data_IF_903802017088
#
_entry.id   IF_903802017088
#
_cell.length_a   1.000
_cell.length_b   1.000
_cell.length_c   1.000
_cell.angle_alpha   90.00
_cell.angle_beta   90.00
_cell.angle_gamma   90.00
#
_symmetry.space_group_name_H-M   'P 1'
#
loop_
_entity.id
_entity.type
_entity.pdbx_description
1 polymer ?
#
# COMPACT_ATOMS: atom_id res chain seq x y z
N UNK A 1 14.82 -9.58 -4.55
CA UNK A 1 13.62 -8.73 -4.12
C UNK A 1 13.52 -7.34 -5.04
N UNK A 2 12.36 -6.95 -5.44
CA UNK A 2 12.03 -5.29 -6.21
C UNK A 2 12.00 -4.22 -5.06
N UNK A 3 13.04 -3.77 -4.95
CA UNK A 3 13.18 -2.10 -4.59
C UNK A 3 12.14 -2.09 -3.10
N UNK A 4 12.93 -3.01 -2.35
CA UNK A 4 12.07 -2.88 -1.06
C UNK A 4 11.84 -1.26 -0.21
N UNK A 5 13.00 -0.79 -0.30
CA UNK A 5 13.78 1.04 0.12
C UNK A 5 13.00 1.70 -0.25
N UNK A 6 12.73 1.52 -1.63
CA UNK A 6 12.34 2.51 -2.47
C UNK A 6 10.91 2.62 -1.82
N UNK A 7 9.54 1.54 -1.62
CA UNK A 7 8.80 1.23 -0.49
C UNK A 7 8.26 1.64 0.48
N UNK A 8 9.06 1.45 1.22
CA UNK A 8 9.14 2.04 3.23
C UNK A 8 10.03 3.41 2.89
N UNK A 9 10.57 4.05 1.78
CA UNK A 9 10.70 5.72 1.77
C UNK A 9 9.27 6.14 1.40
N UNK A 10 8.59 5.60 0.41
CA UNK A 10 6.75 5.92 0.06
C UNK A 10 6.47 6.13 1.07
N UNK A 11 6.13 4.39 1.88
CA UNK A 11 5.32 4.23 3.20
C UNK A 11 5.78 5.22 4.21
N UNK A 12 7.07 5.10 4.61
CA UNK A 12 7.12 6.57 5.50
C UNK A 12 6.35 7.94 5.43
N UNK A 13 6.91 8.50 4.31
CA UNK A 13 5.63 9.78 3.45
C UNK A 13 4.75 9.58 3.76
N UNK A 14 4.07 8.52 3.28
CA UNK A 14 2.37 8.33 3.24
C UNK A 14 1.93 8.28 4.89
N UNK A 15 2.79 7.96 5.76
CA UNK A 15 2.53 8.18 7.37
C UNK A 15 2.76 9.31 7.74
N UNK A 16 3.45 10.18 7.72
CA UNK A 16 3.95 11.26 7.95
C UNK A 16 3.23 12.35 7.39
N UNK A 17 2.44 12.35 6.25
CA UNK A 17 1.12 13.19 5.48
C UNK A 17 -0.16 12.75 6.39
N UNK A 18 -0.23 11.43 6.99
CA UNK A 18 -1.42 11.04 8.37
C UNK A 18 -1.65 11.57 9.15
N UNK A 19 -0.44 11.90 9.69
CA UNK A 19 0.74 12.86 11.11
C UNK A 19 0.10 11.56 11.81
N UNK A 20 0.90 10.49 11.29
CA UNK A 20 0.45 9.20 12.65
C UNK A 20 1.90 9.01 13.25
N UNK A 21 2.98 9.07 12.31
CA UNK A 21 4.40 9.50 12.65
C UNK A 21 5.26 9.94 12.11
N UNK A 22 6.31 10.18 12.94
CA UNK A 22 7.77 10.50 11.47
C UNK A 22 9.06 9.43 11.92
N UNK A 23 8.98 8.53 11.14
CA UNK A 23 9.40 7.74 10.81
C UNK A 23 11.00 8.34 10.41
N UNK A 24 11.76 7.72 11.34
CA UNK A 24 13.76 8.05 10.98
C UNK A 24 14.39 7.01 10.20
N UNK A 25 15.35 7.27 9.87
CA UNK A 25 16.10 6.48 8.61
C UNK A 25 16.04 5.08 9.50
N UNK A 26 16.69 5.01 10.86
CA UNK A 26 16.71 3.78 11.73
C UNK A 26 15.37 2.93 11.63
N UNK A 27 14.28 4.29 11.94
CA UNK A 27 12.55 3.05 11.90
C UNK A 27 12.63 2.57 10.82
N UNK A 28 13.01 3.39 9.37
CA UNK A 28 13.06 2.95 7.77
C UNK A 28 14.04 1.45 8.08
N UNK A 29 15.10 1.68 8.47
CA UNK A 29 15.80 0.29 8.74
C UNK A 29 15.51 -1.16 9.00
N UNK A 30 14.76 -0.38 10.52
CA UNK A 30 14.49 -1.27 11.49
C UNK A 30 13.09 -1.87 10.24
N UNK A 31 12.07 -1.61 9.93
CA UNK A 31 11.02 -1.62 9.17
C UNK A 31 11.66 -3.02 7.70
N UNK A 32 12.57 -2.19 7.43
CA UNK A 32 13.11 -3.53 6.26
C UNK A 32 14.25 -4.72 6.45
N UNK A 33 14.45 -5.15 7.37
CA UNK A 33 15.34 -6.01 8.07
C UNK A 33 13.63 -6.68 8.38
N UNK A 34 12.96 -5.94 9.42
CA UNK A 34 11.46 -6.78 10.23
C UNK A 34 10.54 -7.38 8.68
N UNK A 35 10.66 -6.93 7.86
CA UNK A 35 9.99 -7.44 6.41
C UNK A 35 10.51 -8.36 5.98
N UNK A 36 11.91 -8.23 5.83
CA UNK A 36 13.11 -9.58 5.15
C UNK A 36 13.13 -10.69 6.30
N UNK A 37 12.84 -10.43 7.63
CA UNK A 37 12.20 -11.72 8.29
C UNK A 37 10.94 -12.05 8.38
N UNK A 38 10.18 -11.56 8.11
CA UNK A 38 8.92 -12.38 7.47
C UNK A 38 8.89 -12.91 6.56
N UNK A 39 9.59 -12.53 5.63
CA UNK A 39 9.35 -13.26 3.99
C UNK A 39 10.17 -14.45 4.53
N UNK A 40 11.42 -14.77 5.42
CA UNK A 40 12.26 -16.44 5.57
C UNK A 40 11.23 -16.66 6.41
N UNK A 41 10.37 -16.35 7.12
CA UNK A 41 9.58 -17.27 8.61
C UNK A 41 8.19 -17.39 7.04
N UNK A 42 7.94 -16.84 6.22
CA UNK A 42 6.81 -17.21 5.54
C UNK A 42 7.14 -17.70 3.78
N UNK A 43 8.77 -18.08 4.25
CA UNK A 43 9.64 -19.06 2.85
C UNK A 43 8.46 -19.59 2.01
N UNK A 44 8.39 -20.87 2.91
CA UNK A 44 6.99 -21.63 2.06
C UNK A 44 6.07 -21.48 1.67
N UNK A 45 5.09 -20.26 1.85
CA UNK A 45 4.11 -19.75 0.93
C UNK A 45 4.60 -19.06 -0.39
N UNK A 46 6.09 -19.08 -0.53
CA UNK A 46 6.66 -18.55 -1.83
C UNK A 46 6.55 -19.33 -3.01
N UNK A 47 5.78 -19.12 -3.94
CA UNK A 47 5.80 -20.05 -4.97
C UNK A 47 6.74 -19.90 -5.76
N UNK A 48 7.46 -21.39 -6.20
CA UNK A 48 8.20 -21.00 -7.48
C UNK A 48 8.49 -21.12 -8.88
N UNK A 49 7.02 -21.11 -9.11
CA UNK A 49 6.60 -20.98 -10.70
C UNK A 49 6.64 -19.59 -11.13
N UNK A 50 7.56 -19.45 -12.69
CA UNK A 50 7.82 -18.17 -13.17
C UNK A 50 6.09 -17.45 -13.10
N UNK A 51 6.24 -16.19 -12.60
CA UNK A 51 5.54 -15.29 -12.85
C UNK A 51 4.25 -15.12 -11.59
N UNK A 52 4.90 -15.63 -10.41
CA UNK A 52 3.91 -15.95 -9.41
C UNK A 52 5.16 -15.05 -8.25
N UNK A 53 4.45 -14.48 -7.57
CA UNK A 53 5.37 -13.72 -6.09
C UNK A 53 4.70 -14.17 -4.96
N UNK A 54 4.93 -13.45 -3.63
CA UNK A 54 4.37 -13.60 -2.34
C UNK A 54 4.32 -11.69 -2.25
N UNK A 55 2.93 -11.58 -2.44
CA UNK A 55 3.01 -9.84 -2.06
C UNK A 55 2.56 -9.41 -0.93
N UNK A 56 3.40 -8.67 -0.20
CA UNK A 56 3.67 -8.51 1.11
C UNK A 56 2.45 -6.45 1.01
N UNK A 57 2.23 -6.54 2.43
CA UNK A 57 1.10 -5.36 2.28
C UNK A 57 1.56 -4.73 3.58
N UNK A 58 2.60 -3.74 3.66
CA UNK A 58 3.03 -3.06 4.73
C UNK A 58 1.40 -2.48 5.15
N UNK A 59 1.57 -1.62 6.40
CA UNK A 59 -0.23 -1.46 6.68
C UNK A 59 0.27 -0.45 7.43
N UNK A 60 0.15 0.94 8.15
CA UNK A 60 -0.02 1.45 9.17
C UNK A 60 -1.25 2.25 9.47
N UNK A 61 -1.95 1.59 10.40
CA UNK A 61 -3.58 2.43 11.09
C UNK A 61 -3.43 3.42 12.49
N UNK A 62 -4.25 4.72 12.71
CA UNK A 62 -4.26 5.12 14.25
C UNK A 62 -5.16 4.42 14.87
N UNK A 63 -4.45 4.20 16.23
CA UNK A 63 -5.39 2.76 16.84
C UNK A 63 -5.72 3.82 18.21
N UNK A 64 -5.76 4.76 18.04
CA UNK A 64 -6.52 6.14 19.57
C UNK A 64 -7.53 5.27 19.89
N UNK A 65 -7.96 4.87 21.51
CA UNK A 65 -9.29 5.21 21.66
C UNK A 65 -10.30 5.98 21.57
N UNK A 66 -10.45 6.84 20.49
CA UNK A 66 -11.19 8.19 20.98
C UNK A 66 -12.14 8.72 19.65
N UNK A 67 -12.95 9.38 19.81
CA UNK A 67 -13.96 9.92 18.19
C UNK A 67 -13.44 11.16 18.31
N UNK A 68 -12.37 11.58 18.64
CA UNK A 68 -11.91 13.13 18.24
C UNK A 68 -11.02 12.94 17.17
N UNK A 69 -11.24 14.22 16.23
CA UNK A 69 -10.65 13.87 14.95
C UNK A 69 -9.12 15.19 14.85
N UNK A 70 -7.96 14.44 15.43
CA UNK A 70 -6.88 15.10 15.68
C UNK A 70 -5.88 14.10 15.41
N UNK A 71 -4.45 14.52 15.14
CA UNK A 71 -3.20 13.14 15.33
C UNK A 71 -3.34 12.56 16.28
N UNK A 72 -3.46 11.03 15.90
CA UNK A 72 -3.04 10.21 16.89
C UNK A 72 -2.21 10.12 17.61
N UNK A 73 -2.35 9.95 18.63
CA UNK A 73 -1.43 9.74 19.84
C UNK A 73 -0.77 8.16 19.52
N UNK A 74 -1.52 7.02 19.05
CA UNK A 74 -1.13 5.47 19.20
C UNK A 74 -1.64 5.10 17.35
N UNK A 75 -0.78 4.63 16.99
CA UNK A 75 -0.18 4.10 15.57
C UNK A 75 0.40 2.57 15.81
N UNK A 76 -0.38 1.77 14.39
CA UNK A 76 -0.03 0.22 14.36
C UNK A 76 0.48 0.02 13.11
N UNK A 77 1.64 -0.08 12.99
CA UNK A 77 2.49 -0.73 12.13
C UNK A 77 2.14 -2.46 11.76
N UNK A 78 1.64 -3.04 11.03
CA UNK A 78 1.72 -4.36 10.53
C UNK A 78 2.08 -4.93 8.89
N UNK A 79 2.79 -6.00 8.78
CA UNK A 79 2.63 -6.39 7.41
C UNK A 79 1.98 -7.57 7.53
N UNK A 80 1.47 -7.78 5.97
CA UNK A 80 0.77 -8.98 5.75
C UNK A 80 1.37 -9.50 3.87
N UNK A 81 1.65 -11.09 4.18
CA UNK A 81 1.98 -11.41 2.99
C UNK A 81 0.60 -12.53 2.27
N UNK A 82 0.82 -12.52 0.77
CA UNK A 82 -0.43 -13.31 0.22
C UNK A 82 0.63 -13.87 -1.13
N UNK A 83 0.38 -15.04 -0.91
CA UNK A 83 0.50 -15.35 -2.55
C UNK A 83 0.05 -14.88 -3.77
N UNK A 84 0.83 -14.71 -4.73
CA UNK A 84 -0.06 -14.29 -5.72
C UNK A 84 0.49 -14.64 -7.09
N UNK A 85 -0.40 -15.36 -7.96
CA UNK A 85 0.07 -15.37 -9.32
C UNK A 85 0.12 -14.76 -10.55
N UNK A 86 0.31 -14.92 -11.80
CA UNK A 86 0.94 -13.85 -12.54
C UNK A 86 -0.49 -13.12 -13.12
N UNK A 87 -0.48 -11.58 -13.22
CA UNK A 87 -1.46 -10.89 -13.80
C UNK A 87 -2.51 -11.18 -15.00
N UNK A 88 -1.52 -11.97 -15.78
CA UNK A 88 -1.75 -11.85 -17.22
C UNK A 88 -1.43 -13.68 -17.52
N UNK A 89 -2.51 -14.35 -17.15
CA UNK A 89 -2.21 -15.39 -16.85
C UNK A 89 -2.18 -16.41 -18.55
N UNK A 90 -3.06 -15.79 -19.49
CA UNK A 90 -2.53 -16.07 -20.92
C UNK A 90 -1.91 -15.23 -21.76
N UNK A 91 -1.09 -14.34 -21.11
CA UNK A 91 -0.45 -13.57 -21.98
C UNK A 91 -1.48 -12.27 -22.05
N UNK A 92 -0.57 -11.11 -22.55
CA UNK A 92 -1.07 -9.61 -22.61
C UNK A 92 -2.44 -9.34 -23.18
N UNK A 93 -3.39 -8.80 -22.65
CA UNK A 93 -4.84 -8.87 -22.73
C UNK A 93 -5.10 -7.04 -22.95
N UNK A 94 -5.18 -6.02 -23.69
CA UNK A 94 -5.39 -4.75 -23.63
C UNK A 94 -6.93 -4.75 -22.95
N UNK A 95 -6.85 -3.34 -22.43
CA UNK A 95 -8.16 -2.96 -21.57
C UNK A 95 -8.37 -1.61 -21.82
N UNK A 96 -9.93 -1.70 -22.26
CA UNK A 96 -10.31 -0.18 -22.39
C UNK A 96 -11.00 0.67 -21.62
N UNK A 97 -10.77 2.07 -21.73
CA UNK A 97 -10.22 2.95 -20.57
C UNK A 97 -11.87 3.63 -21.14
N UNK A 98 -12.25 4.30 -19.94
CA UNK A 98 -13.34 5.18 -19.75
C UNK A 98 -12.54 6.61 -19.54
N UNK A 99 -12.49 7.57 -20.33
CA UNK A 99 -12.35 9.08 -19.63
C UNK A 99 -13.88 9.72 -19.24
N UNK A 100 -13.61 10.28 -18.15
CA UNK A 100 -14.41 10.99 -17.15
C UNK A 100 -14.18 12.06 -16.79
N UNK A 101 -14.54 13.69 -16.85
CA UNK A 101 -14.54 14.78 -16.43
C UNK A 101 -15.66 14.52 -15.01
N UNK A 102 -16.16 13.93 -14.81
CA UNK A 102 -16.96 13.56 -13.15
C UNK A 102 -16.81 12.85 -12.50
N UNK A 103 -15.71 12.70 -12.12
CA UNK A 103 -15.09 12.16 -10.94
C UNK A 103 -13.58 12.43 -11.26
N UNK A 104 -12.97 13.05 -10.09
CA UNK A 104 -11.35 13.40 -10.12
C UNK A 104 -10.48 12.61 -9.21
N UNK A 105 -9.82 11.81 -9.26
CA UNK A 105 -9.04 11.17 -7.88
C UNK A 105 -8.37 12.12 -7.25
N UNK A 106 -7.78 13.18 -7.63
CA UNK A 106 -6.85 14.13 -7.07
C UNK A 106 -7.13 15.07 -7.12
N UNK A 107 -6.63 16.58 -6.99
CA UNK A 107 -6.07 17.58 -6.53
C UNK A 107 -4.99 17.99 -6.04
N UNK A 108 -4.58 19.36 -6.94
CA UNK A 108 -3.25 19.76 -6.05
C UNK A 108 -3.57 19.77 -4.08
N UNK A 109 -2.75 19.66 -3.24
CA UNK A 109 -3.03 20.22 -2.05
C UNK A 109 -3.88 18.49 -1.46
N UNK A 110 -3.99 18.10 -2.03
CA UNK A 110 -4.93 16.35 -1.44
C UNK A 110 -3.43 15.35 -1.28
N UNK A 111 -4.31 14.43 -0.97
CA UNK A 111 -3.34 13.16 -0.25
C UNK A 111 -2.94 12.37 -1.61
N UNK A 112 -3.62 12.57 -3.26
CA UNK A 112 -3.51 12.56 -4.41
C UNK A 112 -1.53 11.44 -4.52
N UNK A 113 -0.57 11.77 -3.81
CA UNK A 113 0.80 11.18 -4.44
C UNK A 113 1.07 10.62 -3.02
N UNK A 114 0.16 10.19 -2.02
CA UNK A 114 0.39 9.28 -0.79
C UNK A 114 -0.65 8.14 -0.98
N UNK A 115 -0.15 6.73 -0.81
CA UNK A 115 -0.56 5.88 -0.82
C UNK A 115 -1.57 5.63 0.42
N UNK A 116 -2.61 6.41 1.08
CA UNK A 116 -3.32 6.15 1.71
C UNK A 116 -4.77 5.77 1.39
N UNK A 117 -5.82 5.04 2.33
CA UNK A 117 -6.81 4.47 1.88
C UNK A 117 -8.08 5.20 1.64
N UNK A 118 -7.93 6.80 2.14
CA UNK A 118 -9.14 7.60 1.52
C UNK A 118 -9.31 8.03 0.06
N UNK A 119 -8.10 7.75 -0.79
CA UNK A 119 -7.72 7.80 -1.98
C UNK A 119 -8.59 6.68 -3.33
N UNK A 120 -8.38 5.13 -2.71
CA UNK A 120 -9.36 4.05 -2.92
C UNK A 120 -10.59 4.07 -3.01
N UNK A 121 -11.17 4.36 -1.63
CA UNK A 121 -12.54 4.19 -1.33
C UNK A 121 -13.82 5.35 -2.53
N UNK A 122 -13.51 6.29 -3.12
CA UNK A 122 -14.12 6.75 -4.04
C UNK A 122 -13.68 6.74 -5.62
N UNK A 123 -12.94 5.86 -5.75
CA UNK A 123 -13.14 5.18 -7.03
C UNK A 123 -13.48 4.13 -7.42
N UNK A 124 -14.57 3.61 -6.44
CA UNK A 124 -15.45 2.44 -6.72
C UNK A 124 -16.48 2.67 -7.55
N UNK A 125 -17.24 3.65 -7.22
CA UNK A 125 -18.19 3.85 -8.09
C UNK A 125 -17.90 4.58 -9.50
N UNK A 126 -16.89 5.18 -9.63
CA UNK A 126 -16.28 5.44 -10.97
C UNK A 126 -16.04 3.67 -11.83
N UNK A 127 -15.56 3.13 -11.68
CA UNK A 127 -15.06 1.55 -11.72
C UNK A 127 -16.43 0.75 -12.17
N UNK A 128 -17.58 0.87 -11.00
CA UNK A 128 -18.56 0.26 -11.55
C UNK A 128 -19.21 1.04 -13.32
N UNK A 129 -18.91 2.14 -13.13
CA UNK A 129 -19.74 3.03 -14.35
C UNK A 129 -18.60 2.88 -15.62
N UNK A 130 -17.32 2.43 -15.36
CA UNK A 130 -16.80 1.75 -16.61
C UNK A 130 -16.29 0.20 -17.17
N UNK A 131 -17.35 -0.34 -16.02
CA UNK A 131 -17.39 -1.97 -16.25
C UNK A 131 -18.88 -2.30 -16.76
#
# INVERSE_FOLDING_TARGET
>A
EFRLSSNIARFANSIRRSAMADLTKEDEKALYELIRELVLVDEHMIPSEPGYSLYLRPTCIGTQATLGVFPPTDAKIFVISSPVGPYYKSGFKPVSLMASTKSVRAWPGSTGAQKVGSNYGPTLLPLREAV
#
